data_IF_917290596892
#
_entry.id   IF_917290596892
#
_cell.length_a   1.000
_cell.length_b   1.000
_cell.length_c   1.000
_cell.angle_alpha   90.00
_cell.angle_beta   90.00
_cell.angle_gamma   90.00
#
_symmetry.space_group_name_H-M   'P 1'
#
loop_
_entity.id
_entity.type
_entity.pdbx_description
1 polymer ?
#
# COMPACT_ATOMS: atom_id res chain seq x y z
N UNK A 1 18.69 -56.41 -12.61
CA UNK A 1 19.12 -56.06 -11.34
C UNK A 1 20.43 -55.40 -11.35
N UNK A 2 20.17 -53.99 -10.82
CA UNK A 2 21.15 -53.44 -9.62
C UNK A 2 22.98 -53.44 -10.47
N UNK A 3 22.96 -51.71 -10.16
CA UNK A 3 24.00 -51.28 -9.70
C UNK A 3 25.29 -51.21 -10.48
N UNK A 4 25.75 -49.63 -10.69
CA UNK A 4 26.87 -48.92 -10.53
C UNK A 4 26.23 -47.38 -10.52
N UNK A 5 27.31 -46.08 -10.18
CA UNK A 5 28.27 -46.12 -9.55
C UNK A 5 28.85 -45.17 -9.23
N UNK A 6 29.66 -45.08 -8.18
CA UNK A 6 30.48 -43.95 -7.82
C UNK A 6 30.32 -42.57 -7.45
N UNK A 7 30.83 -41.71 -6.61
CA UNK A 7 31.56 -41.12 -5.89
C UNK A 7 31.25 -39.33 -5.92
N UNK A 8 31.33 -38.41 -4.97
CA UNK A 8 32.24 -37.60 -4.40
C UNK A 8 32.03 -36.17 -5.28
N UNK A 9 31.60 -35.25 -4.49
CA UNK A 9 32.54 -33.73 -4.42
C UNK A 9 31.36 -32.98 -3.25
N UNK A 10 32.59 -32.48 -2.20
CA UNK A 10 32.61 -31.70 -1.47
C UNK A 10 31.68 -30.31 -1.88
N UNK A 11 31.23 -30.25 -0.41
CA UNK A 11 30.78 -28.56 0.04
C UNK A 11 30.77 -28.57 1.60
N UNK A 12 31.38 -27.87 1.99
CA UNK A 12 31.94 -27.03 3.29
C UNK A 12 31.56 -26.06 3.53
N UNK A 13 30.72 -25.67 4.02
CA UNK A 13 30.65 -24.42 4.67
C UNK A 13 29.62 -24.49 6.23
N UNK A 14 30.19 -23.62 6.74
CA UNK A 14 30.40 -23.43 8.38
C UNK A 14 29.19 -23.35 9.12
N UNK A 15 29.08 -23.75 10.41
CA UNK A 15 27.74 -23.37 10.92
C UNK A 15 28.21 -22.53 11.59
N UNK A 16 27.60 -21.28 11.80
CA UNK A 16 27.24 -20.20 12.71
C UNK A 16 26.49 -20.15 14.07
N UNK A 17 26.91 -20.47 15.07
CA UNK A 17 25.96 -20.89 16.16
C UNK A 17 26.12 -19.33 16.93
N UNK A 18 25.13 -18.03 16.70
CA UNK A 18 24.82 -16.91 17.14
C UNK A 18 24.45 -17.04 18.53
N UNK A 19 25.50 -16.73 19.45
CA UNK A 19 25.43 -16.86 21.01
C UNK A 19 24.43 -15.05 21.62
N UNK A 20 23.18 -15.19 22.25
CA UNK A 20 22.71 -14.27 22.57
C UNK A 20 23.89 -13.42 24.17
N UNK A 21 24.05 -12.07 24.17
CA UNK A 21 24.34 -11.65 25.42
C UNK A 21 23.72 -10.37 25.15
N UNK A 22 22.53 -10.29 26.29
CA UNK A 22 22.35 -8.48 26.56
C UNK A 22 22.92 -8.36 27.70
N UNK A 23 23.53 -7.17 27.93
CA UNK A 23 23.00 -6.26 29.35
C UNK A 23 23.11 -4.81 28.86
N UNK A 24 21.59 -4.81 29.04
CA UNK A 24 21.63 -2.85 30.24
C UNK A 24 22.36 -1.99 30.24
N UNK A 25 21.66 -1.08 29.34
CA UNK A 25 22.64 0.41 30.07
C UNK A 25 21.48 1.38 29.76
N UNK A 26 21.27 1.93 31.23
CA UNK A 26 20.38 3.29 31.61
C UNK A 26 20.64 4.42 31.23
N UNK A 27 20.13 5.03 30.14
CA UNK A 27 20.58 5.96 29.87
C UNK A 27 19.36 7.21 30.44
N UNK A 28 19.95 7.65 31.66
CA UNK A 28 18.68 8.84 32.41
C UNK A 28 19.01 9.98 31.77
N UNK A 29 17.99 10.78 30.67
CA UNK A 29 17.85 12.14 30.88
C UNK A 29 16.71 12.87 31.11
N UNK A 30 17.17 13.27 32.52
CA UNK A 30 16.08 14.53 33.39
C UNK A 30 15.90 16.05 31.94
N UNK A 31 14.87 16.32 31.79
CA UNK A 31 14.55 17.83 31.97
C UNK A 31 12.55 17.77 31.90
N UNK A 32 13.01 18.96 32.41
CA UNK A 32 11.76 19.61 33.46
C UNK A 32 10.89 20.45 32.31
N UNK A 33 9.43 20.25 32.99
CA UNK A 33 8.31 20.66 32.84
C UNK A 33 8.83 22.40 32.15
N UNK A 34 7.70 22.67 31.11
CA UNK A 34 6.46 23.74 31.89
C UNK A 34 5.37 24.26 31.03
N UNK A 35 3.56 24.10 31.32
CA UNK A 35 2.65 23.87 31.53
C UNK A 35 2.46 25.91 31.62
N UNK A 36 2.14 26.11 30.23
CA UNK A 36 1.66 27.73 30.35
C UNK A 36 0.06 27.59 29.86
N UNK A 37 -0.59 27.60 30.77
CA UNK A 37 -2.31 27.91 30.54
C UNK A 37 -1.84 29.57 30.44
N UNK A 38 -2.84 29.69 29.03
CA UNK A 38 -3.55 31.43 28.90
C UNK A 38 -4.99 31.74 28.42
N UNK A 39 -5.52 32.44 29.03
CA UNK A 39 -7.25 32.56 29.03
C UNK A 39 -7.59 33.69 28.44
N UNK A 40 -8.68 33.68 27.90
CA UNK A 40 -9.14 34.16 26.64
C UNK A 40 -9.80 35.87 27.86
N UNK A 41 -9.76 37.21 27.21
CA UNK A 41 -10.98 38.31 27.15
C UNK A 41 -11.96 37.78 26.02
N UNK A 42 -13.44 38.31 26.52
CA UNK A 42 -14.56 38.48 25.74
C UNK A 42 -14.87 39.62 25.40
N UNK A 43 -15.71 39.82 24.53
CA UNK A 43 -16.51 40.89 24.73
C UNK A 43 -16.50 42.19 23.06
N UNK A 44 -17.69 42.85 22.62
CA UNK A 44 -18.58 42.16 22.58
C UNK A 44 -19.67 41.88 20.85
N UNK A 45 -20.69 41.84 20.63
CA UNK A 45 -21.17 41.72 19.62
C UNK A 45 -21.88 42.81 18.68
N UNK A 46 -21.84 43.86 17.34
CA UNK A 46 -22.64 44.40 17.22
C UNK A 46 -23.80 43.05 15.72
N UNK A 47 -25.15 43.86 15.92
CA UNK A 47 -26.06 43.33 15.63
C UNK A 47 -26.33 43.23 14.08
N UNK A 48 -27.28 42.41 13.38
CA UNK A 48 -28.23 41.67 12.34
C UNK A 48 -27.82 42.80 10.89
N UNK A 49 -26.86 41.88 10.06
CA UNK A 49 -27.59 42.08 8.60
C UNK A 49 -27.71 41.07 8.15
N UNK A 50 -28.74 40.40 7.37
CA UNK A 50 -29.09 39.14 6.32
C UNK A 50 -27.97 39.30 5.04
N UNK A 51 -28.13 38.36 4.41
CA UNK A 51 -27.70 37.85 3.02
C UNK A 51 -26.22 37.85 2.50
N UNK A 52 -25.66 36.82 2.51
CA UNK A 52 -25.49 35.91 1.22
C UNK A 52 -25.20 34.63 0.92
N UNK A 53 -25.62 33.55 0.10
CA UNK A 53 -25.91 32.25 0.07
C UNK A 53 -24.21 32.54 -1.21
N UNK A 54 -23.60 31.64 -0.20
CA UNK A 54 -22.48 30.47 -0.92
C UNK A 54 -21.35 30.52 -0.14
N UNK A 55 -21.86 28.84 0.40
CA UNK A 55 -20.33 28.46 0.77
C UNK A 55 -20.32 27.25 0.87
N UNK A 56 -19.75 26.79 -0.03
CA UNK A 56 -19.41 25.23 -0.25
C UNK A 56 -18.99 24.54 0.88
N UNK A 57 -20.18 23.34 1.33
CA UNK A 57 -19.87 22.28 2.03
C UNK A 57 -19.53 20.80 1.57
N UNK A 58 -17.91 21.36 1.27
CA UNK A 58 -17.41 19.80 1.18
C UNK A 58 -16.61 19.39 1.86
N UNK A 59 -16.20 20.40 3.32
CA UNK A 59 -15.29 19.65 4.50
C UNK A 59 -15.98 18.72 5.33
N UNK A 60 -17.52 18.19 5.03
CA UNK A 60 -17.86 17.76 6.15
C UNK A 60 -18.22 16.24 5.79
N UNK A 61 -18.28 15.95 4.41
CA UNK A 61 -18.12 14.75 3.55
C UNK A 61 -17.92 13.71 3.59
N UNK A 62 -15.82 14.49 3.32
CA UNK A 62 -15.08 13.39 3.68
C UNK A 62 -14.80 12.63 4.92
N UNK A 63 -15.20 13.33 6.19
CA UNK A 63 -14.97 12.31 7.76
C UNK A 63 -15.90 10.77 7.17
N UNK A 64 -17.32 11.10 6.38
CA UNK A 64 -17.81 9.71 6.32
C UNK A 64 -16.82 8.65 4.94
N UNK A 65 -16.14 9.12 4.45
CA UNK A 65 -15.29 8.72 3.34
C UNK A 65 -13.83 7.77 4.08
N UNK A 66 -13.58 7.47 5.00
CA UNK A 66 -12.61 7.23 5.83
C UNK A 66 -12.96 5.58 6.21
N UNK A 67 -11.87 5.08 6.50
CA UNK A 67 -11.87 3.22 6.57
C UNK A 67 -11.87 3.51 7.94
N UNK A 68 -12.65 3.49 8.81
CA UNK A 68 -12.96 3.37 10.48
C UNK A 68 -11.93 2.65 10.79
N UNK A 69 -12.03 1.46 10.62
CA UNK A 69 -10.87 0.02 11.38
C UNK A 69 -10.48 -0.63 9.87
N UNK A 70 -8.99 -0.62 10.05
CA UNK A 70 -8.24 -0.99 9.40
C UNK A 70 -8.16 -2.43 10.26
N UNK A 71 -7.87 -3.85 9.04
CA UNK A 71 -8.55 -5.40 9.48
C UNK A 71 -7.07 -5.45 9.46
N UNK A 72 -6.46 -5.51 7.69
CA UNK A 72 -4.99 -5.99 7.30
C UNK A 72 -4.59 -5.34 6.32
N UNK A 73 -3.56 -5.50 5.38
CA UNK A 73 -2.60 -5.03 4.74
C UNK A 73 -2.52 -5.94 4.18
N UNK A 74 -2.69 -6.09 3.19
CA UNK A 74 -2.06 -6.84 1.81
C UNK A 74 -1.14 -6.62 0.76
N UNK A 75 0.30 -6.79 0.87
CA UNK A 75 0.92 -6.32 -0.11
C UNK A 75 1.59 -6.62 -1.59
N UNK A 76 1.67 -6.18 -2.29
CA UNK A 76 2.01 -7.52 -4.06
C UNK A 76 3.06 -6.28 -4.45
N UNK A 77 3.91 -7.22 -5.49
CA UNK A 77 4.53 -6.78 -6.26
C UNK A 77 4.20 -7.18 -7.73
N UNK A 78 4.03 -5.92 -8.83
CA UNK A 78 3.91 -6.12 -10.35
C UNK A 78 5.42 -5.87 -11.22
N UNK A 79 5.51 -6.27 -12.14
CA UNK A 79 6.25 -6.02 -12.86
C UNK A 79 5.78 -6.04 -15.03
N UNK A 80 6.58 -4.91 -15.43
CA UNK A 80 6.11 -5.31 -16.87
C UNK A 80 7.68 -5.34 -17.79
N UNK A 81 7.95 -6.63 -17.96
CA UNK A 81 9.06 -6.99 -18.68
C UNK A 81 9.16 -6.40 -19.97
N UNK A 82 8.32 -6.54 -20.97
CA UNK A 82 8.03 -6.07 -22.63
C UNK A 82 6.62 -5.63 -22.48
N UNK A 83 6.48 -4.43 -23.00
CA UNK A 83 5.28 -3.70 -23.42
C UNK A 83 5.18 -2.38 -22.82
N UNK A 84 6.16 -2.10 -21.38
CA UNK A 84 6.05 -0.61 -21.08
C UNK A 84 4.85 -0.10 -20.93
N UNK A 85 4.11 -0.83 -20.28
CA UNK A 85 2.60 -0.59 -19.90
C UNK A 85 2.88 -0.57 -17.87
N UNK A 86 2.99 0.21 -17.57
CA UNK A 86 2.97 0.70 -16.32
C UNK A 86 1.67 0.38 -15.69
N UNK A 87 0.42 0.43 -16.18
CA UNK A 87 -0.69 0.01 -15.57
C UNK A 87 -1.20 -1.71 -15.77
N UNK A 88 -0.03 -2.61 -16.79
CA UNK A 88 -0.05 -4.04 -16.55
C UNK A 88 0.28 -3.96 -14.98
N UNK A 89 1.55 -3.49 -15.15
CA UNK A 89 2.71 -3.68 -14.05
C UNK A 89 1.72 -3.05 -12.95
N UNK A 90 0.71 -2.21 -12.50
CA UNK A 90 0.26 -2.34 -11.28
C UNK A 90 -0.96 -2.89 -10.87
N UNK A 91 -1.69 -3.32 -12.25
CA UNK A 91 -2.49 -4.41 -11.85
C UNK A 91 -2.24 -5.70 -11.52
N UNK A 92 -0.83 -6.02 -12.06
CA UNK A 92 -0.01 -7.29 -11.63
C UNK A 92 0.27 -7.43 -10.18
N UNK A 93 0.51 -6.44 -9.64
CA UNK A 93 1.02 -5.67 -8.63
C UNK A 93 -0.33 -5.81 -7.48
N UNK A 94 -1.37 -5.34 -7.61
CA UNK A 94 -2.66 -5.67 -7.30
C UNK A 94 -3.26 -7.06 -7.42
N UNK A 95 -3.22 -7.81 -8.03
CA UNK A 95 -3.57 -9.34 -8.05
C UNK A 95 -2.65 -9.86 -7.33
N UNK A 96 -1.59 -9.88 -7.63
CA UNK A 96 -0.35 -10.53 -6.55
C UNK A 96 -0.47 -10.03 -4.97
N UNK A 97 -1.18 -9.20 -4.49
CA UNK A 97 -1.68 -8.60 -3.08
C UNK A 97 -2.78 -9.41 -2.75
N UNK A 98 -3.40 -9.80 -3.60
CA UNK A 98 -4.69 -10.35 -2.96
C UNK A 98 -4.91 -11.84 -3.73
N UNK A 99 -4.20 -12.06 -4.32
CA UNK A 99 -4.38 -13.33 -5.03
C UNK A 99 -4.20 -15.17 -4.34
N UNK A 100 -3.31 -14.84 -2.92
CA UNK A 100 -2.91 -15.79 -2.10
C UNK A 100 -3.85 -15.96 -0.54
N UNK A 101 -5.04 -14.95 -0.67
CA UNK A 101 -5.39 -15.00 0.83
C UNK A 101 -6.79 -15.35 0.71
N UNK A 102 -7.34 -15.65 1.32
CA UNK A 102 -9.04 -15.77 1.75
C UNK A 102 -9.05 -15.46 2.75
N UNK A 103 -10.50 -14.76 3.32
CA UNK A 103 -10.82 -14.30 4.03
C UNK A 103 -12.44 -14.34 4.19
N UNK A 104 -12.82 -16.20 4.65
CA UNK A 104 -13.79 -16.24 4.72
C UNK A 104 -14.56 -15.66 5.77
N UNK A 105 -13.94 -14.89 6.88
CA UNK A 105 -14.80 -14.27 7.80
C UNK A 105 -15.85 -12.88 7.49
N UNK A 106 -15.40 -12.72 6.35
CA UNK A 106 -16.18 -11.69 6.19
C UNK A 106 -17.83 -11.97 4.89
N UNK A 107 -17.55 -13.51 4.77
CA UNK A 107 -18.69 -14.14 4.36
C UNK A 107 -19.14 -14.96 5.39
N UNK A 108 -18.87 -15.43 6.14
CA UNK A 108 -19.42 -15.71 7.62
C UNK A 108 -19.92 -14.83 8.51
N UNK A 109 -20.16 -13.50 8.47
CA UNK A 109 -20.30 -12.45 9.33
C UNK A 109 -19.80 -12.87 10.66
N UNK A 110 -18.74 -13.14 10.89
CA UNK A 110 -17.68 -13.75 12.11
C UNK A 110 -17.46 -12.49 12.73
N UNK A 111 -17.38 -11.32 11.91
CA UNK A 111 -16.99 -10.06 12.65
C UNK A 111 -18.22 -9.03 12.36
N UNK A 112 -18.26 -8.75 13.61
CA UNK A 112 -19.46 -8.06 14.20
C UNK A 112 -19.64 -6.72 13.83
N UNK A 113 -20.83 -6.69 12.73
CA UNK A 113 -21.51 -5.72 11.95
C UNK A 113 -20.67 -5.03 11.26
N UNK A 114 -19.18 -6.21 10.58
CA UNK A 114 -19.14 -6.26 9.23
C UNK A 114 -19.59 -7.73 7.90
N UNK A 115 -20.71 -7.19 6.82
CA UNK A 115 -20.55 -8.00 5.87
C UNK A 115 -19.34 -7.79 4.64
N UNK A 116 -19.72 -8.58 3.73
CA UNK A 116 -18.84 -8.45 2.93
C UNK A 116 -19.28 -7.29 1.69
N UNK A 117 -20.46 -6.62 1.86
CA UNK A 117 -20.74 -5.33 1.36
C UNK A 117 -20.27 -4.56 1.99
N UNK A 118 -20.00 -4.39 2.66
CA UNK A 118 -19.05 -3.09 4.46
C UNK A 118 -17.10 -3.17 3.74
N UNK A 119 -16.93 -4.24 3.62
CA UNK A 119 -15.47 -4.33 3.33
C UNK A 119 -15.43 -3.29 2.32
N UNK A 120 -14.24 -1.72 2.64
CA UNK A 120 -13.77 -1.30 1.95
C UNK A 120 -12.71 -1.25 1.61
N UNK A 121 -11.44 -0.79 0.87
CA UNK A 121 -10.44 -0.42 0.35
C UNK A 121 -9.79 0.50 -0.12
N UNK A 122 -8.85 0.62 0.69
CA UNK A 122 -7.74 1.96 0.07
C UNK A 122 -6.31 1.13 -0.38
N UNK A 123 -5.92 1.84 -1.61
CA UNK A 123 -4.52 1.52 -2.09
C UNK A 123 -3.86 2.49 -2.49
N UNK A 124 -2.78 1.48 -2.10
CA UNK A 124 -1.61 2.86 -2.08
C UNK A 124 -0.56 1.91 -3.65
N UNK A 125 0.03 2.68 -4.00
CA UNK A 125 0.35 2.17 -5.29
C UNK A 125 2.13 3.14 -5.29
N UNK A 126 3.20 2.65 -5.28
CA UNK A 126 4.57 2.73 -5.62
C UNK A 126 4.98 2.62 -7.10
N UNK A 127 4.66 3.95 -7.64
CA UNK A 127 5.24 3.95 -8.98
C UNK A 127 5.99 5.01 -9.45
N UNK A 128 6.83 4.63 -10.32
CA UNK A 128 7.92 5.61 -10.98
C UNK A 128 7.35 7.19 -11.35
N UNK A 129 7.89 8.18 -10.56
CA UNK A 129 7.25 9.21 -10.71
C UNK A 129 7.40 9.74 -12.11
N UNK A 130 8.34 9.61 -13.13
CA UNK A 130 7.67 9.90 -14.42
C UNK A 130 6.39 8.79 -15.67
N UNK A 131 6.32 8.41 -14.72
CA UNK A 131 5.52 7.06 -15.41
C UNK A 131 4.15 7.05 -14.51
N UNK A 132 4.17 8.03 -13.49
CA UNK A 132 2.51 8.07 -13.00
C UNK A 132 1.67 9.01 -13.50
N UNK A 133 1.90 9.78 -14.67
CA UNK A 133 0.64 10.19 -15.44
C UNK A 133 -0.08 9.33 -16.58
N UNK A 134 0.47 8.05 -16.82
CA UNK A 134 0.29 6.85 -17.75
C UNK A 134 -0.61 6.12 -17.12
N UNK A 135 -0.69 5.96 -15.93
CA UNK A 135 -1.19 4.77 -15.09
C UNK A 135 -2.62 5.06 -14.83
N UNK A 136 -3.37 3.85 -16.02
CA UNK A 136 -4.70 3.94 -15.59
C UNK A 136 -5.50 3.64 -14.39
N UNK A 137 -5.74 4.82 -13.48
CA UNK A 137 -6.11 4.34 -11.94
C UNK A 137 -8.05 3.11 -12.35
N UNK A 138 -8.67 3.57 -13.24
CA UNK A 138 -9.98 2.47 -13.27
C UNK A 138 -9.53 1.15 -13.69
N UNK A 139 -8.91 1.06 -14.56
CA UNK A 139 -8.51 -0.68 -15.12
C UNK A 139 -7.63 -1.06 -13.60
N UNK A 140 -7.04 -0.04 -12.71
CA UNK A 140 -6.34 -1.26 -11.42
C UNK A 140 -7.72 -0.87 -10.48
N UNK A 141 -8.59 -0.28 -10.56
CA UNK A 141 -9.68 -0.52 -9.69
C UNK A 141 -10.15 -1.80 -10.30
N UNK A 142 -10.22 -1.89 -11.59
CA UNK A 142 -11.21 -3.34 -12.00
C UNK A 142 -10.72 -4.81 -11.58
N UNK A 143 -9.10 -4.73 -11.10
CA UNK A 143 -8.50 -5.53 -10.71
C UNK A 143 -9.41 -6.76 -9.10
N UNK A 144 -10.32 -5.82 -8.10
CA UNK A 144 -10.62 -6.06 -7.20
C UNK A 144 -12.05 -6.65 -7.58
N UNK A 145 -12.30 -7.70 -7.14
CA UNK A 145 -13.31 -8.66 -7.47
C UNK A 145 -14.10 -7.77 -6.13
N UNK A 146 -13.93 -8.04 -5.06
CA UNK A 146 -14.92 -7.24 -3.93
C UNK A 146 -14.46 -6.02 -3.32
N UNK A 147 -15.31 -5.88 -2.71
CA UNK A 147 -14.61 -4.42 -1.63
C UNK A 147 -15.43 -2.67 -2.08
N UNK A 148 -15.66 -2.07 -1.64
CA UNK A 148 -15.40 -0.36 -2.01
C UNK A 148 -14.82 0.07 -1.77
N UNK A 149 -14.06 0.42 -2.96
CA UNK A 149 -12.65 1.13 -3.42
C UNK A 149 -12.76 2.76 -2.62
N UNK A 150 -12.45 3.17 -1.92
CA UNK A 150 -12.61 4.62 -1.30
C UNK A 150 -11.48 5.65 -2.17
N UNK A 151 -10.20 4.91 -2.64
CA UNK A 151 -9.68 5.71 -2.62
C UNK A 151 -8.08 4.89 -2.91
N UNK A 152 -7.70 5.38 -4.05
CA UNK A 152 -6.22 5.32 -4.77
C UNK A 152 -5.11 5.68 -4.78
N UNK A 153 -4.03 6.10 -3.95
CA UNK A 153 -3.15 7.20 -3.66
C UNK A 153 -1.78 6.60 -4.24
N UNK A 154 -1.52 7.15 -5.38
CA UNK A 154 -0.25 7.19 -6.00
C UNK A 154 1.20 7.64 -5.34
N UNK A 155 2.35 7.26 -5.25
CA UNK A 155 3.45 7.64 -4.64
C UNK A 155 4.34 7.60 -5.01
N UNK A 156 5.47 8.32 -5.23
CA UNK A 156 6.86 7.56 -5.95
C UNK A 156 7.15 6.89 -5.22
N UNK A 157 7.96 6.10 -6.13
CA UNK A 157 8.26 4.34 -5.76
C UNK A 157 8.27 3.36 -6.77
N UNK A 158 8.36 2.37 -6.76
CA UNK A 158 8.81 1.35 -7.92
C UNK A 158 9.94 1.21 -8.20
N UNK A 159 10.16 1.16 -9.27
CA UNK A 159 11.87 0.49 -10.21
C UNK A 159 11.68 0.79 -11.33
N UNK A 160 12.56 1.13 -12.18
CA UNK A 160 12.36 1.42 -13.68
C UNK A 160 14.25 0.86 -13.89
N UNK A 161 14.19 -0.04 -14.31
CA UNK A 161 15.60 -1.08 -14.73
C UNK A 161 15.27 -1.63 -16.49
N UNK A 162 16.45 -1.76 -16.52
CA UNK A 162 17.24 -2.22 -17.50
C UNK A 162 16.92 -4.17 -17.58
N UNK A 163 16.00 -4.38 -18.60
CA UNK A 163 15.85 -6.28 -18.99
C UNK A 163 17.07 -6.49 -19.99
N UNK A 164 17.98 -5.40 -20.18
CA UNK A 164 19.03 -5.79 -20.85
C UNK A 164 18.64 -6.51 -22.43
N UNK A 165 17.75 -6.38 -22.79
CA UNK A 165 17.07 -6.91 -24.32
C UNK A 165 15.79 -6.02 -24.73
N UNK A 166 16.09 -5.80 -25.60
CA UNK A 166 15.15 -4.86 -26.50
C UNK A 166 14.21 -6.09 -27.66
N UNK A 167 13.29 -6.33 -27.22
CA UNK A 167 12.29 -7.42 -28.21
C UNK A 167 11.66 -6.41 -28.72
N UNK A 168 11.43 -6.05 -29.98
CA UNK A 168 10.42 -5.23 -30.99
C UNK A 168 9.26 -6.60 -30.97
N UNK A 169 9.25 -7.37 -30.90
CA UNK A 169 8.08 -8.32 -31.15
C UNK A 169 6.95 -8.59 -30.01
N UNK A 170 7.77 -8.30 -29.33
CA UNK A 170 6.84 -8.08 -27.98
C UNK A 170 6.24 -6.87 -27.37
N UNK A 171 6.83 -5.89 -28.40
CA UNK A 171 5.98 -4.30 -28.10
C UNK A 171 6.95 -3.34 -27.27
N UNK A 172 8.36 -3.40 -27.24
CA UNK A 172 9.23 -2.76 -26.69
C UNK A 172 9.42 -1.83 -27.49
N UNK A 173 9.79 -0.47 -26.76
CA UNK A 173 10.18 1.17 -27.46
C UNK A 173 11.57 0.56 -26.96
N UNK A 174 12.32 0.11 -26.27
CA UNK A 174 13.64 0.16 -25.19
C UNK A 174 13.78 -0.73 -24.70
N UNK A 175 15.06 -0.89 -23.45
CA UNK A 175 15.10 -2.22 -23.21
C UNK A 175 14.45 -1.72 -21.39
N UNK A 176 13.97 -1.12 -21.01
CA UNK A 176 13.08 -0.66 -20.06
C UNK A 176 12.53 -1.67 -19.41
N UNK A 177 12.55 -2.22 -18.35
CA UNK A 177 11.26 -2.83 -16.98
C UNK A 177 10.69 -2.45 -16.08
N UNK A 178 9.49 -1.93 -16.03
CA UNK A 178 8.72 -1.53 -15.10
C UNK A 178 8.29 -2.38 -13.76
N UNK A 179 8.69 -1.86 -12.23
CA UNK A 179 8.09 -2.41 -10.84
C UNK A 179 7.76 -1.51 -10.38
N UNK A 180 6.28 -2.22 -9.95
CA UNK A 180 5.32 -1.41 -9.41
C UNK A 180 4.72 -1.80 -8.08
N UNK A 181 5.22 -1.44 -6.89
CA UNK A 181 4.72 -2.08 -5.65
C UNK A 181 2.98 -1.63 -5.17
N UNK A 182 2.24 -2.73 -4.59
CA UNK A 182 1.14 -2.05 -4.11
C UNK A 182 0.82 -2.95 -2.65
N UNK A 183 0.57 -2.06 -1.85
CA UNK A 183 -0.21 -2.01 -0.72
C UNK A 183 -1.68 -1.53 -0.48
N UNK A 184 -2.49 -3.13 -0.13
CA UNK A 184 -4.05 -2.54 -0.12
C UNK A 184 -4.08 -2.70 1.31
N UNK A 185 -4.68 -2.03 1.61
CA UNK A 185 -5.58 -1.67 3.53
C UNK A 185 -7.30 -1.87 3.28
N UNK A 186 -7.68 -2.83 4.04
CA UNK A 186 -8.55 -3.80 3.94
C UNK A 186 -9.55 -3.38 5.63
N UNK A 187 -10.10 -2.74 5.10
CA UNK A 187 -11.17 -2.30 6.14
C UNK A 187 -12.56 -2.02 6.07
N UNK A 188 -13.27 -1.35 7.05
CA UNK A 188 -15.14 -0.84 7.12
C UNK A 188 -15.03 0.63 7.79
#
# INVERSE_FOLDING_TARGET
MTTCSLLNHLCNIASISISSQNPSDKFIFKTQHQIRNNINPRIPRPSRIKAVMSLSTEAADQSAKSMKNLLFVEMGVGYDQHGQDITAAAMRACRDAISSNSIPAFRRGSIPGVSFEQMKLQIKLGVPRCLQQSLDIEKVKSVFPYGKILDVEVVDGGLICSSGVHVEEMGDKNDDCYIVNAAVYVGY
#
